data_IF_660484603245
#
_entry.id   IF_660484603245
#
_cell.length_a   1.000
_cell.length_b   1.000
_cell.length_c   1.000
_cell.angle_alpha   90.00
_cell.angle_beta   90.00
_cell.angle_gamma   90.00
#
_symmetry.space_group_name_H-M   'P 1'
#
loop_
_entity.id
_entity.type
_entity.pdbx_description
1 polymer ?
#
# COMPACT_ATOMS: atom_id res chain seq x y z
N UNK A 1 -30.67 -19.43 -14.92
CA UNK A 1 -29.86 -19.49 -13.23
C UNK A 1 -28.08 -19.14 -13.74
N UNK A 2 -27.96 -18.16 -14.04
CA UNK A 2 -26.10 -17.80 -14.14
C UNK A 2 -25.85 -17.12 -12.74
N UNK A 3 -25.18 -17.89 -11.54
CA UNK A 3 -24.21 -17.13 -10.88
C UNK A 3 -23.67 -16.47 -11.24
N UNK A 4 -23.88 -15.11 -10.94
CA UNK A 4 -22.65 -14.12 -11.08
C UNK A 4 -21.26 -14.12 -10.46
N UNK A 5 -20.47 -14.59 -10.89
CA UNK A 5 -18.71 -14.96 -10.24
C UNK A 5 -18.84 -13.53 -9.51
N UNK A 6 -18.47 -13.77 -8.12
CA UNK A 6 -17.71 -12.94 -7.48
C UNK A 6 -16.72 -12.47 -7.25
N UNK A 7 -16.34 -11.77 -8.39
CA UNK A 7 -15.19 -11.56 -8.61
C UNK A 7 -14.96 -10.11 -7.91
N UNK A 8 -14.98 -9.76 -6.57
CA UNK A 8 -14.75 -9.35 -5.58
C UNK A 8 -13.25 -9.12 -5.18
N UNK A 9 -12.36 -8.61 -5.93
CA UNK A 9 -10.95 -9.21 -5.70
C UNK A 9 -10.96 -9.44 -4.21
N UNK A 10 -10.01 -10.51 -3.32
CA UNK A 10 -9.79 -10.68 -2.14
C UNK A 10 -8.92 -9.65 -1.87
N UNK A 11 -8.64 -9.28 -2.31
CA UNK A 11 -7.01 -7.89 -2.17
C UNK A 11 -8.08 -6.59 -1.45
N UNK A 12 -9.23 -6.54 -1.88
CA UNK A 12 -10.10 -4.88 -1.09
C UNK A 12 -10.85 -5.87 0.04
N UNK A 13 -10.71 -6.22 0.24
CA UNK A 13 -11.53 -7.49 1.21
C UNK A 13 -10.92 -7.57 2.36
N UNK A 14 -9.57 -8.07 2.00
CA UNK A 14 -8.32 -7.97 3.04
C UNK A 14 -8.11 -6.70 3.57
N UNK A 15 -7.88 -5.76 2.83
CA UNK A 15 -7.57 -4.69 2.83
C UNK A 15 -8.36 -3.71 4.09
N UNK A 16 -9.59 -3.56 3.60
CA UNK A 16 -10.96 -3.79 4.58
C UNK A 16 -10.53 -4.11 5.74
N UNK A 17 -10.85 -5.36 5.89
CA UNK A 17 -10.45 -6.21 7.34
C UNK A 17 -9.12 -5.79 8.04
N UNK A 18 -8.04 -5.23 7.00
CA UNK A 18 -6.92 -4.31 8.07
C UNK A 18 -7.50 -3.11 8.54
N UNK A 19 -7.62 -2.10 7.72
CA UNK A 19 -8.30 -1.00 8.24
C UNK A 19 -9.44 -1.34 9.28
N UNK A 20 -10.22 -1.69 9.26
CA UNK A 20 -11.31 -1.89 10.78
C UNK A 20 -10.73 -2.83 11.79
N UNK A 21 -9.97 -4.14 12.03
CA UNK A 21 -9.29 -5.00 12.57
C UNK A 21 -8.06 -4.11 13.34
N UNK A 22 -7.49 -3.32 12.95
CA UNK A 22 -6.13 -2.92 12.85
C UNK A 22 -6.17 -1.19 12.84
N UNK A 23 -6.14 0.15 12.10
CA UNK A 23 -6.10 1.14 11.82
C UNK A 23 -7.13 1.81 12.82
N UNK A 24 -8.45 1.62 12.78
CA UNK A 24 -9.49 2.12 13.77
C UNK A 24 -9.13 2.31 15.03
N UNK A 25 -9.26 0.77 15.49
CA UNK A 25 -8.30 0.77 16.85
C UNK A 25 -7.39 1.61 17.37
N UNK A 26 -6.35 1.94 16.55
CA UNK A 26 -4.98 2.21 16.48
C UNK A 26 -5.09 4.11 16.92
N UNK A 27 -6.12 4.79 15.50
CA UNK A 27 -6.73 6.26 15.67
C UNK A 27 -7.29 6.35 16.91
N UNK A 28 -8.56 5.42 17.62
CA UNK A 28 -9.37 5.59 18.77
C UNK A 28 -7.88 5.92 20.09
N UNK A 29 -7.29 4.74 20.00
CA UNK A 29 -6.19 4.74 20.97
C UNK A 29 -5.07 6.03 21.30
N UNK A 30 -4.93 6.48 20.07
CA UNK A 30 -3.79 7.65 19.90
C UNK A 30 -4.35 9.34 20.58
N UNK A 31 -6.01 8.75 19.81
CA UNK A 31 -6.92 9.99 20.31
C UNK A 31 -6.93 9.97 21.59
N UNK A 32 -7.12 9.01 22.52
CA UNK A 32 -7.17 8.88 23.84
C UNK A 32 -5.62 8.99 24.67
N UNK A 33 -4.82 8.25 24.16
CA UNK A 33 -3.50 8.94 24.90
C UNK A 33 -2.89 10.16 25.20
N UNK A 34 -3.43 10.67 24.17
CA UNK A 34 -3.65 12.88 23.79
C UNK A 34 -3.94 13.08 24.89
N UNK A 35 -4.79 12.51 25.74
CA UNK A 35 -5.51 13.05 26.73
C UNK A 35 -5.33 12.68 28.38
N UNK A 36 -4.54 11.65 27.96
CA UNK A 36 -4.07 10.70 29.48
C UNK A 36 -2.96 11.25 29.86
N UNK A 37 -1.93 11.22 28.39
CA UNK A 37 -0.88 12.20 28.45
C UNK A 37 -0.51 13.54 29.57
N UNK A 38 -1.54 14.44 29.71
CA UNK A 38 -1.38 15.78 30.19
C UNK A 38 -1.51 15.15 31.73
N UNK A 39 -1.59 14.16 32.54
CA UNK A 39 -1.69 14.03 34.29
C UNK A 39 -0.76 14.01 34.81
N UNK A 40 0.70 12.99 33.91
CA UNK A 40 1.69 12.83 34.63
C UNK A 40 2.58 12.96 33.43
N UNK A 41 4.00 13.38 34.29
CA UNK A 41 5.07 13.61 32.93
C UNK A 41 6.21 12.25 32.38
N UNK A 42 6.09 11.02 33.24
CA UNK A 42 6.26 9.60 32.76
C UNK A 42 5.53 9.34 32.16
N UNK A 43 3.80 9.49 32.00
CA UNK A 43 2.83 8.63 30.83
C UNK A 43 3.20 10.16 29.47
N UNK A 44 3.46 10.91 30.15
CA UNK A 44 3.69 11.89 28.73
C UNK A 44 4.59 11.07 27.80
N UNK A 45 5.42 10.90 28.65
CA UNK A 45 6.49 10.50 27.51
C UNK A 45 6.34 8.93 26.77
N UNK A 46 6.08 8.11 27.73
CA UNK A 46 5.65 6.68 27.95
C UNK A 46 4.57 6.55 26.59
N UNK A 47 3.36 7.47 26.85
CA UNK A 47 2.47 7.31 25.50
C UNK A 47 2.40 8.40 24.38
N UNK A 48 3.70 9.43 24.49
CA UNK A 48 4.33 9.44 23.52
C UNK A 48 4.96 9.20 22.39
N UNK A 49 5.59 7.86 22.91
CA UNK A 49 6.00 7.13 22.17
C UNK A 49 5.19 6.00 21.57
N UNK A 50 4.41 5.89 22.20
CA UNK A 50 3.22 4.75 21.40
C UNK A 50 2.75 5.59 20.36
N UNK A 51 2.34 6.51 20.88
CA UNK A 51 1.62 7.68 19.88
C UNK A 51 2.44 7.58 18.43
N UNK A 52 3.13 7.99 18.40
CA UNK A 52 4.29 8.12 17.82
C UNK A 52 5.10 6.58 16.67
N UNK A 53 4.98 5.36 17.50
CA UNK A 53 4.85 4.18 16.85
C UNK A 53 3.01 4.21 15.92
N UNK A 54 2.25 4.77 16.50
CA UNK A 54 0.95 4.39 15.95
C UNK A 54 0.72 5.21 15.01
N UNK A 55 0.74 6.49 14.86
CA UNK A 55 0.88 7.33 13.93
C UNK A 55 2.17 6.60 12.60
N UNK A 56 3.11 6.56 12.84
CA UNK A 56 3.46 5.66 11.78
C UNK A 56 3.37 4.24 10.96
N UNK A 57 2.59 3.33 11.75
CA UNK A 57 1.57 2.46 11.44
C UNK A 57 0.51 2.86 10.36
N UNK A 58 0.08 3.94 10.68
CA UNK A 58 -1.01 4.67 10.01
C UNK A 58 -0.52 5.01 8.90
N UNK A 59 0.50 5.96 8.99
CA UNK A 59 1.12 6.53 7.37
C UNK A 59 1.73 5.75 6.69
N UNK A 60 2.39 4.03 7.16
CA UNK A 60 2.85 3.22 6.42
C UNK A 60 1.41 2.56 5.25
N UNK A 61 0.83 2.06 6.21
CA UNK A 61 -0.33 1.72 5.80
C UNK A 61 -1.37 2.54 4.29
N UNK A 62 -1.49 3.58 4.82
CA UNK A 62 -1.65 4.96 4.12
C UNK A 62 -1.07 5.35 2.62
N UNK A 63 0.58 4.34 2.92
CA UNK A 63 1.78 4.53 1.37
C UNK A 63 1.18 3.28 0.87
N UNK A 64 1.06 2.16 1.00
CA UNK A 64 0.91 0.93 0.98
C UNK A 64 -0.54 1.03 -0.16
N UNK A 65 -1.44 1.53 0.51
CA UNK A 65 -2.90 1.82 -0.13
C UNK A 65 -2.67 2.81 -1.46
N UNK A 66 -1.72 3.36 -1.16
CA UNK A 66 -1.51 4.30 -2.70
C UNK A 66 -0.88 3.89 -3.37
N UNK A 67 0.19 2.92 -3.09
CA UNK A 67 0.96 1.99 -3.92
C UNK A 67 0.24 0.97 -5.15
N UNK A 68 -0.79 0.36 -3.88
CA UNK A 68 -1.18 -0.87 -4.51
C UNK A 68 -2.44 0.15 -5.27
N UNK A 69 -2.73 0.96 -5.46
CA UNK A 69 -3.64 2.30 -6.23
C UNK A 69 -2.79 2.65 -7.76
N UNK A 70 -1.46 2.37 -7.61
CA UNK A 70 -0.74 2.61 -8.43
C UNK A 70 -1.84 1.37 -9.31
N UNK A 71 -2.15 1.60 -10.82
CA UNK A 71 -2.48 0.77 -12.01
C UNK A 71 -1.55 -0.36 -11.87
N UNK A 72 -0.32 0.09 -12.04
CA UNK A 72 0.84 -1.14 -12.38
C UNK A 72 0.46 -2.72 -12.20
N UNK A 73 0.13 -2.84 -11.37
CA UNK A 73 -0.82 -4.24 -10.63
C UNK A 73 -1.39 -4.60 -11.78
N UNK A 74 -2.97 -4.13 -12.21
CA UNK A 74 -3.37 -4.22 -12.81
C UNK A 74 -2.95 -4.42 -14.34
N UNK A 75 -2.00 -3.80 -14.64
CA UNK A 75 -1.60 -3.81 -16.38
C UNK A 75 -0.72 -4.86 -16.52
N UNK A 76 -0.20 -5.24 -15.44
CA UNK A 76 0.92 -6.86 -15.32
C UNK A 76 -0.04 -8.06 -14.93
N UNK A 77 -0.69 -7.67 -14.37
CA UNK A 77 -2.15 -8.66 -14.33
C UNK A 77 -2.62 -9.04 -15.80
N UNK A 78 -2.99 -8.16 -16.31
CA UNK A 78 -3.62 -8.02 -17.69
C UNK A 78 -2.84 -8.62 -18.86
N UNK A 79 -1.57 -8.31 -18.68
CA UNK A 79 -0.68 -9.04 -19.14
C UNK A 79 -0.31 -10.69 -19.31
N UNK A 80 -0.18 -10.73 -18.18
CA UNK A 80 0.09 -11.98 -17.43
C UNK A 80 -1.45 -13.37 -17.93
N UNK A 81 -2.50 -12.44 -17.90
CA UNK A 81 -4.15 -13.55 -18.12
C UNK A 81 -4.01 -13.69 -19.25
N UNK A 82 -3.54 -12.99 -20.82
CA UNK A 82 -3.49 -13.42 -21.94
C UNK A 82 -2.53 -13.85 -22.88
N UNK A 83 -1.64 -15.29 -22.62
CA UNK A 83 -1.01 -15.80 -23.55
C UNK A 83 -1.18 -15.46 -24.86
N UNK A 84 -2.17 -14.84 -25.54
CA UNK A 84 -2.16 -14.52 -26.81
C UNK A 84 -1.55 -13.06 -27.27
N UNK A 85 -1.65 -12.03 -25.66
CA UNK A 85 -0.83 -10.83 -25.76
C UNK A 85 0.07 -11.15 -26.68
N UNK A 86 1.41 -11.60 -26.53
CA UNK A 86 3.03 -12.64 -26.29
C UNK A 86 2.60 -12.96 -28.04
N UNK A 87 1.51 -13.30 -28.63
CA UNK A 87 1.82 -13.50 -30.16
C UNK A 87 1.15 -12.91 -30.87
N UNK A 88 1.35 -11.69 -30.71
CA UNK A 88 0.80 -10.32 -31.40
C UNK A 88 2.22 -9.30 -31.08
N UNK A 89 2.59 -9.28 -32.34
CA UNK A 89 3.81 -8.49 -32.65
C UNK A 89 4.37 -7.02 -31.95
N UNK A 90 2.91 -6.17 -32.23
CA UNK A 90 3.13 -4.66 -32.16
C UNK A 90 3.04 -4.82 -30.43
N UNK A 91 1.97 -6.14 -30.02
CA UNK A 91 1.44 -5.77 -28.34
C UNK A 91 2.76 -6.26 -27.40
N UNK A 92 3.83 -6.97 -28.56
CA UNK A 92 5.11 -7.49 -27.75
C UNK A 92 6.06 -6.79 -27.27
N UNK A 93 5.94 -5.61 -28.42
CA UNK A 93 6.77 -3.85 -28.19
C UNK A 93 6.20 -3.42 -27.40
N UNK A 94 4.93 -3.11 -26.90
CA UNK A 94 4.20 -2.04 -26.48
C UNK A 94 4.55 -2.50 -24.81
N UNK A 95 4.42 -4.29 -24.62
CA UNK A 95 4.78 -4.91 -23.64
C UNK A 95 5.84 -4.42 -23.01
N UNK A 96 6.94 -4.69 -23.81
CA UNK A 96 8.39 -4.54 -23.55
C UNK A 96 8.76 -2.82 -23.38
N UNK A 97 8.14 -1.96 -23.94
CA UNK A 97 8.25 -0.43 -23.52
C UNK A 97 8.01 -0.19 -22.13
N UNK A 98 6.83 -0.90 -21.78
CA UNK A 98 6.11 -0.49 -20.58
C UNK A 98 6.72 -1.41 -19.54
N UNK A 99 7.16 -2.54 -19.31
CA UNK A 99 8.21 -3.21 -18.55
C UNK A 99 9.41 -2.34 -18.49
N UNK A 100 9.89 -2.09 -19.44
CA UNK A 100 11.24 -1.09 -19.62
C UNK A 100 11.17 0.22 -18.65
N UNK A 101 10.17 0.77 -18.94
CA UNK A 101 9.34 2.02 -18.41
C UNK A 101 9.56 2.18 -16.94
N UNK A 102 8.90 0.95 -16.24
CA UNK A 102 8.68 0.75 -15.08
C UNK A 102 9.74 0.15 -14.41
N UNK A 103 11.00 -1.01 -15.06
CA UNK A 103 12.08 -0.94 -14.36
C UNK A 103 12.89 0.71 -14.01
N UNK A 104 12.97 1.54 -15.52
CA UNK A 104 13.31 2.75 -15.11
C UNK A 104 12.96 3.35 -13.82
N UNK A 105 11.59 3.44 -13.80
CA UNK A 105 11.06 4.28 -12.89
C UNK A 105 11.83 3.55 -11.40
N UNK A 106 11.57 1.97 -11.18
CA UNK A 106 12.14 1.49 -9.83
C UNK A 106 13.51 1.68 -9.58
N UNK A 107 14.93 1.60 -10.89
CA UNK A 107 16.17 1.94 -10.63
C UNK A 107 16.06 3.09 -9.59
N UNK A 108 15.41 4.46 -10.33
CA UNK A 108 15.73 5.66 -10.24
C UNK A 108 15.17 5.51 -8.42
N UNK A 109 13.96 5.28 -8.17
CA UNK A 109 13.56 4.95 -6.73
C UNK A 109 14.78 4.53 -5.84
N UNK A 110 15.09 3.44 -6.09
CA UNK A 110 16.36 2.73 -5.57
C UNK A 110 17.25 3.44 -5.47
N UNK A 111 17.62 4.27 -6.68
CA UNK A 111 19.21 5.15 -6.55
C UNK A 111 18.93 6.03 -5.70
N UNK A 112 17.60 6.87 -5.76
CA UNK A 112 17.07 7.85 -4.98
C UNK A 112 17.46 7.47 -3.57
N UNK A 113 16.52 6.12 -2.84
CA UNK A 113 16.28 6.05 -1.49
C UNK A 113 17.87 5.92 -1.03
N UNK A 114 18.93 5.18 -1.69
CA UNK A 114 20.43 4.82 -1.25
C UNK A 114 21.04 6.15 -1.09
N UNK A 115 20.70 7.43 -1.68
CA UNK A 115 21.40 8.23 -1.59
C UNK A 115 20.77 9.69 -0.52
N UNK A 116 19.48 9.37 -0.06
CA UNK A 116 19.23 10.13 0.79
C UNK A 116 18.79 9.75 1.93
N UNK A 117 19.00 9.59 3.11
CA UNK A 117 18.43 9.03 4.09
C UNK A 117 17.34 9.81 4.43
N UNK A 118 16.43 9.42 4.90
CA UNK A 118 15.39 9.70 5.62
C UNK A 118 15.24 10.22 7.00
#
# INVERSE_FOLDING_TARGET
MTSAVDNTPADLTAADDFETTYLQPLKIIDAVLEKIADVHPYAKMALGVLSAASKIIIAQAQRDQSILSLKLAEVYRFIAQDDSLGKIESMRDIVGKIVHQTLECARFIRDYSETKSF
#
